data_IF_341785377146
#
_entry.id   IF_341785377146
#
_cell.length_a   1.000
_cell.length_b   1.000
_cell.length_c   1.000
_cell.angle_alpha   90.00
_cell.angle_beta   90.00
_cell.angle_gamma   90.00
#
_symmetry.space_group_name_H-M   'P 1'
#
loop_
_entity.id
_entity.type
_entity.pdbx_description
1 polymer ?
#
# COMPACT_ATOMS: atom_id res chain seq x y z
N UNK A 1 33.87 24.85 -31.20
CA UNK A 1 33.30 23.76 -30.20
C UNK A 1 32.62 23.86 -29.58
N UNK A 2 31.28 22.99 -30.46
CA UNK A 2 30.26 23.31 -29.50
C UNK A 2 29.23 22.11 -29.70
N UNK A 3 28.06 22.07 -28.24
CA UNK A 3 27.62 20.78 -28.36
C UNK A 3 27.77 19.53 -28.02
N UNK A 4 28.44 19.37 -26.57
CA UNK A 4 27.88 18.02 -25.96
C UNK A 4 27.05 18.35 -24.83
N UNK A 5 27.37 19.95 -23.91
CA UNK A 5 26.46 19.62 -22.86
C UNK A 5 24.81 20.01 -23.54
N UNK A 6 24.54 20.68 -24.54
CA UNK A 6 23.42 20.93 -25.06
C UNK A 6 22.32 19.14 -25.22
N UNK A 7 23.07 18.37 -25.02
CA UNK A 7 22.60 16.84 -25.67
C UNK A 7 21.79 16.32 -24.06
N UNK A 8 23.02 16.60 -22.84
CA UNK A 8 22.73 16.00 -21.90
C UNK A 8 21.72 16.68 -20.99
N UNK A 9 21.19 17.62 -21.63
CA UNK A 9 19.92 18.44 -20.88
C UNK A 9 18.82 18.34 -21.83
N UNK A 10 18.75 16.84 -22.40
CA UNK A 10 16.91 16.37 -22.90
C UNK A 10 16.36 15.21 -22.25
N UNK A 11 17.72 14.60 -21.46
CA UNK A 11 17.13 13.68 -19.94
C UNK A 11 16.95 14.54 -18.77
N UNK A 12 15.51 15.20 -18.56
CA UNK A 12 15.54 15.40 -17.16
C UNK A 12 16.02 14.85 -15.85
N UNK A 13 16.55 13.62 -15.59
CA UNK A 13 16.81 13.20 -14.73
C UNK A 13 18.67 13.65 -14.99
N UNK A 14 19.04 13.52 -16.33
CA UNK A 14 20.60 14.46 -15.99
C UNK A 14 20.63 15.80 -15.81
N UNK A 15 19.13 16.31 -16.05
CA UNK A 15 19.52 18.12 -15.52
C UNK A 15 19.50 18.07 -14.17
N UNK A 16 18.39 17.61 -13.54
CA UNK A 16 18.44 17.54 -12.39
C UNK A 16 19.55 17.54 -11.59
N UNK A 17 20.38 16.36 -11.82
CA UNK A 17 21.75 16.02 -11.56
C UNK A 17 22.87 17.18 -11.73
N UNK A 18 22.61 17.53 -12.39
CA UNK A 18 23.90 18.30 -13.33
C UNK A 18 23.94 19.66 -12.24
N UNK A 19 22.55 20.08 -12.37
CA UNK A 19 21.93 21.15 -11.10
C UNK A 19 22.34 21.40 -9.98
N UNK A 20 21.91 20.01 -9.17
CA UNK A 20 22.28 19.46 -7.94
C UNK A 20 23.91 19.66 -7.85
N UNK A 21 24.29 18.60 -8.78
CA UNK A 21 26.29 18.61 -8.32
C UNK A 21 26.78 19.68 -8.07
N UNK A 22 26.52 20.86 -9.01
CA UNK A 22 27.28 22.26 -9.60
C UNK A 22 26.55 23.09 -8.55
N UNK A 23 25.39 23.12 -7.40
CA UNK A 23 25.18 24.14 -6.71
C UNK A 23 25.95 24.46 -5.90
N UNK A 24 26.10 25.67 -5.22
CA UNK A 24 27.09 25.89 -4.61
C UNK A 24 25.90 25.86 -3.10
N UNK A 25 24.67 26.48 -3.63
CA UNK A 25 23.70 26.68 -2.33
C UNK A 25 22.41 25.85 -2.69
N UNK A 26 22.02 25.54 -1.70
CA UNK A 26 20.52 24.54 -1.67
C UNK A 26 19.50 25.13 -2.85
N UNK A 27 19.19 24.21 -3.97
CA UNK A 27 18.39 24.36 -5.14
C UNK A 27 17.14 24.46 -4.62
N UNK A 28 16.20 25.17 -5.45
CA UNK A 28 14.43 25.13 -4.81
C UNK A 28 14.08 23.83 -6.12
N UNK A 29 12.82 23.83 -5.71
CA UNK A 29 12.17 22.38 -6.68
C UNK A 29 11.83 23.53 -8.10
N UNK A 30 11.24 24.29 -7.64
CA UNK A 30 11.25 25.28 -9.24
C UNK A 30 12.12 25.57 -10.16
N UNK A 31 13.45 25.74 -9.44
CA UNK A 31 15.36 26.06 -10.37
C UNK A 31 15.33 24.43 -10.73
N UNK A 32 15.08 23.39 -10.24
CA UNK A 32 15.07 21.88 -10.81
C UNK A 32 14.01 22.05 -12.16
N UNK A 33 13.34 22.12 -11.63
CA UNK A 33 12.32 22.06 -12.90
C UNK A 33 12.55 22.97 -13.66
N UNK A 34 12.82 24.29 -13.68
CA UNK A 34 13.09 25.25 -15.14
C UNK A 34 14.09 24.68 -15.53
N UNK A 35 15.65 24.00 -14.97
CA UNK A 35 16.96 23.46 -15.29
C UNK A 35 16.61 23.16 -17.18
N UNK A 36 15.65 23.09 -17.55
CA UNK A 36 15.90 22.78 -19.43
C UNK A 36 14.67 23.42 -19.86
N UNK A 37 14.45 24.54 -19.68
CA UNK A 37 13.53 25.71 -20.37
C UNK A 37 14.43 26.42 -21.33
N UNK A 38 15.28 26.26 -22.03
CA UNK A 38 15.77 26.68 -23.11
C UNK A 38 15.66 25.86 -24.54
N UNK A 39 14.93 24.58 -24.25
CA UNK A 39 15.62 23.51 -25.76
C UNK A 39 13.88 23.27 -26.09
N UNK A 40 13.72 23.98 -26.85
CA UNK A 40 12.60 24.45 -27.81
C UNK A 40 11.49 22.38 -28.52
N UNK A 41 12.51 21.56 -27.90
CA UNK A 41 11.84 20.41 -28.38
C UNK A 41 12.00 18.88 -27.33
N UNK A 42 12.01 19.04 -26.39
CA UNK A 42 12.33 17.93 -25.25
C UNK A 42 11.11 17.78 -24.22
N UNK A 43 10.09 16.87 -24.10
CA UNK A 43 9.34 16.91 -23.41
C UNK A 43 9.42 17.44 -21.95
N UNK A 44 8.66 18.48 -21.37
CA UNK A 44 9.47 18.96 -20.34
C UNK A 44 8.72 17.90 -18.79
N UNK A 45 9.99 17.27 -18.18
CA UNK A 45 9.37 16.46 -16.86
C UNK A 45 8.10 17.64 -16.46
N UNK A 46 7.14 15.99 -15.98
CA UNK A 46 5.94 16.57 -15.14
C UNK A 46 6.77 17.07 -13.41
N UNK A 47 6.27 17.79 -13.08
CA UNK A 47 6.37 17.93 -11.42
C UNK A 47 6.17 16.56 -10.38
N UNK A 48 5.39 16.35 -10.93
CA UNK A 48 5.05 14.76 -10.27
C UNK A 48 5.87 13.29 -10.41
N UNK A 49 6.81 13.76 -11.63
CA UNK A 49 8.18 12.70 -12.65
C UNK A 49 9.24 13.10 -11.72
N UNK A 50 9.40 14.75 -11.36
CA UNK A 50 10.45 15.40 -10.82
C UNK A 50 10.42 15.01 -9.60
N UNK A 51 9.49 15.45 -8.61
CA UNK A 51 9.36 14.39 -7.51
C UNK A 51 9.72 13.38 -7.59
N UNK A 52 9.03 12.55 -7.92
CA UNK A 52 9.26 10.97 -8.04
C UNK A 52 10.67 10.65 -8.20
N UNK A 53 11.28 11.46 -8.90
CA UNK A 53 12.99 11.14 -9.15
C UNK A 53 13.51 12.07 -7.55
N UNK A 54 13.30 12.86 -7.29
CA UNK A 54 13.77 13.77 -5.78
C UNK A 54 13.83 12.32 -4.80
N UNK A 55 12.37 12.18 -4.74
CA UNK A 55 12.58 11.00 -3.79
C UNK A 55 12.98 10.21 -3.80
N UNK A 56 13.44 9.69 -5.00
CA UNK A 56 14.41 8.10 -5.13
C UNK A 56 15.58 8.45 -4.46
N UNK A 57 16.54 9.24 -5.46
CA UNK A 57 17.95 9.96 -4.82
C UNK A 57 17.72 9.90 -2.90
N UNK A 58 16.53 10.81 -2.41
CA UNK A 58 16.61 10.91 -1.30
C UNK A 58 16.97 9.86 -0.18
N UNK A 59 15.95 8.95 -0.99
CA UNK A 59 15.58 7.90 -0.33
C UNK A 59 17.13 6.75 -0.43
N UNK A 60 18.15 6.79 -1.26
CA UNK A 60 18.83 6.59 -1.29
C UNK A 60 20.52 7.66 -1.05
N UNK A 61 19.86 8.40 -0.31
CA UNK A 61 20.77 9.36 0.54
C UNK A 61 21.96 10.06 -0.01
N UNK A 62 21.58 10.46 -1.15
CA UNK A 62 22.37 10.79 -2.50
C UNK A 62 22.10 12.51 -2.38
N UNK A 63 21.19 12.50 -2.22
CA UNK A 63 20.36 14.20 -1.86
C UNK A 63 19.61 14.35 -0.11
N UNK A 64 19.70 15.26 0.15
CA UNK A 64 19.05 16.05 0.93
C UNK A 64 17.82 17.29 1.09
N UNK A 65 16.63 16.96 1.90
CA UNK A 65 15.83 18.25 0.93
C UNK A 65 15.61 18.70 2.69
N UNK A 66 15.74 20.05 2.60
CA UNK A 66 15.48 21.16 3.38
C UNK A 66 14.47 21.94 3.60
N UNK A 67 13.86 21.84 4.66
CA UNK A 67 12.36 22.02 4.71
C UNK A 67 11.66 23.15 4.41
N UNK A 68 12.40 23.95 4.38
CA UNK A 68 12.28 26.12 4.90
C UNK A 68 13.58 26.47 4.37
N UNK A 69 13.31 26.84 3.25
CA UNK A 69 12.69 26.84 2.29
C UNK A 69 12.29 25.50 1.54
N UNK A 70 11.93 25.06 0.61
CA UNK A 70 11.89 23.24 0.10
C UNK A 70 12.78 23.27 -0.68
N UNK A 71 14.23 23.35 -0.50
CA UNK A 71 15.07 23.06 -1.17
C UNK A 71 15.91 21.85 -0.98
N UNK A 72 17.05 21.54 -2.07
CA UNK A 72 17.38 20.41 -2.34
C UNK A 72 19.01 20.50 -2.38
N UNK A 73 19.36 19.72 -1.54
CA UNK A 73 21.50 19.41 -1.46
C UNK A 73 21.77 18.36 -1.87
N UNK A 74 22.68 18.33 -2.67
CA UNK A 74 23.69 17.03 -2.86
C UNK A 74 24.54 16.70 -2.10
N UNK A 75 24.56 15.54 -1.36
CA UNK A 75 25.41 14.73 -0.74
C UNK A 75 26.86 15.00 -1.34
N UNK A 76 27.89 14.89 -0.55
CA UNK A 76 29.45 15.11 -0.60
C UNK A 76 29.71 13.79 -1.61
N UNK A 77 29.00 12.59 -1.22
CA UNK A 77 29.69 11.14 -2.10
C UNK A 77 28.79 11.25 -3.28
N UNK A 78 27.65 11.56 -3.21
CA UNK A 78 26.58 12.23 -4.82
C UNK A 78 27.55 12.99 -5.78
N UNK A 79 27.89 14.16 -4.89
CA UNK A 79 28.67 14.75 -6.30
C UNK A 79 29.85 14.21 -7.12
N UNK A 80 30.30 12.98 -6.78
CA UNK A 80 31.61 12.50 -6.86
C UNK A 80 31.25 11.53 -8.50
N UNK A 81 29.93 11.19 -8.61
CA UNK A 81 29.35 10.68 -9.86
C UNK A 81 28.94 11.48 -10.72
N UNK A 82 29.34 11.04 -12.07
CA UNK A 82 29.00 12.24 -13.49
C UNK A 82 28.65 12.49 -13.51
N UNK A 83 27.25 10.92 -13.84
CA UNK A 83 26.36 10.78 -14.13
C UNK A 83 25.31 10.37 -13.10
N UNK A 84 24.26 10.55 -13.34
CA UNK A 84 23.03 10.23 -11.87
C UNK A 84 22.92 8.54 -11.68
N UNK A 85 23.54 8.28 -10.86
CA UNK A 85 23.73 6.49 -10.33
C UNK A 85 22.26 5.82 -11.14
N UNK A 86 21.65 5.10 -11.54
CA UNK A 86 20.68 4.01 -11.57
C UNK A 86 20.26 3.50 -10.09
N UNK A 87 20.00 4.82 -9.66
CA UNK A 87 19.04 4.13 -7.90
C UNK A 87 17.92 3.52 -8.78
N UNK A 88 18.14 2.14 -8.37
CA UNK A 88 17.49 0.84 -8.51
C UNK A 88 16.25 1.48 -7.07
N UNK A 89 15.22 0.55 -7.75
CA UNK A 89 14.15 1.08 -6.50
C UNK A 89 14.39 0.62 -5.37
N UNK A 90 14.50 1.69 -4.52
CA UNK A 90 14.92 1.33 -2.95
C UNK A 90 13.78 0.46 -2.79
N UNK A 91 14.21 -0.52 -2.21
CA UNK A 91 13.56 -1.94 -1.88
C UNK A 91 12.78 -1.17 -0.33
N UNK A 92 11.61 -0.55 -1.10
CA UNK A 92 10.47 -0.09 0.07
C UNK A 92 10.64 -1.24 1.01
N UNK A 93 10.81 -1.12 2.13
CA UNK A 93 10.48 -1.88 3.00
C UNK A 93 9.31 -2.30 3.08
N UNK A 94 9.15 -3.68 3.35
CA UNK A 94 7.97 -3.87 2.99
C UNK A 94 6.74 -4.04 4.09
N UNK A 95 5.83 -3.09 3.44
CA UNK A 95 4.98 -2.65 4.40
C UNK A 95 4.08 -3.31 5.18
N UNK A 96 4.19 -3.40 6.26
CA UNK A 96 3.67 -4.67 7.19
C UNK A 96 2.16 -4.96 6.56
N UNK A 97 2.08 -6.14 6.53
CA UNK A 97 0.52 -6.56 5.93
C UNK A 97 -0.40 -6.12 6.91
N UNK A 98 -1.37 -5.47 6.64
CA UNK A 98 -2.65 -4.73 7.30
C UNK A 98 -3.18 -6.40 8.07
N UNK A 99 -3.85 -5.93 9.55
CA UNK A 99 -4.22 -7.03 10.21
C UNK A 99 -5.64 -8.11 9.12
N UNK A 100 -6.27 -7.47 8.56
CA UNK A 100 -7.27 -7.73 7.74
C UNK A 100 -6.43 -9.05 6.91
N UNK A 101 -5.17 -8.68 6.32
CA UNK A 101 -3.95 -9.05 5.31
C UNK A 101 -3.60 -10.44 6.03
N UNK A 102 -3.23 -10.49 7.39
CA UNK A 102 -2.72 -11.23 8.19
C UNK A 102 -3.74 -12.68 8.92
N UNK A 103 -4.79 -12.16 8.74
CA UNK A 103 -5.98 -13.02 9.49
C UNK A 103 -6.08 -13.77 7.86
N UNK A 104 -6.37 -13.26 6.63
CA UNK A 104 -6.86 -13.75 5.47
C UNK A 104 -6.26 -15.10 5.41
N UNK A 105 -4.92 -14.71 4.87
CA UNK A 105 -3.53 -15.61 5.42
C UNK A 105 -3.51 -16.53 6.05
N UNK A 106 -3.79 -16.53 7.52
CA UNK A 106 -4.12 -17.45 7.98
C UNK A 106 -4.99 -18.61 8.12
N UNK A 107 -6.41 -17.99 7.45
CA UNK A 107 -7.32 -18.56 7.39
C UNK A 107 -7.62 -19.21 6.31
N UNK A 108 -6.25 -19.39 5.02
CA UNK A 108 -6.15 -19.26 3.98
C UNK A 108 -5.06 -20.95 4.08
N UNK A 109 -4.55 -20.77 5.13
CA UNK A 109 -3.81 -22.20 5.18
C UNK A 109 -4.48 -22.69 5.94
N UNK A 110 -5.17 -22.36 6.62
CA UNK A 110 -5.64 -23.60 8.07
C UNK A 110 -6.78 -23.92 7.47
N UNK A 111 -7.76 -23.30 6.69
CA UNK A 111 -8.77 -24.02 6.42
C UNK A 111 -10.02 -24.19 7.49
N UNK A 112 -9.68 -24.61 8.36
CA UNK A 112 -10.74 -24.98 9.45
C UNK A 112 -9.59 -24.76 11.20
N UNK A 113 -10.27 -23.83 12.20
CA UNK A 113 -9.82 -23.48 13.01
C UNK A 113 -10.63 -22.60 14.36
N UNK A 114 -10.34 -22.19 15.17
CA UNK A 114 -11.26 -21.47 16.18
C UNK A 114 -10.31 -19.95 16.47
N UNK A 115 -11.13 -19.17 17.04
CA UNK A 115 -10.69 -18.31 17.44
C UNK A 115 -9.09 -17.84 17.72
N UNK A 116 -8.93 -18.87 18.79
CA UNK A 116 -7.52 -18.77 20.01
C UNK A 116 -6.64 -18.92 18.79
N UNK A 117 -6.68 -20.30 17.80
CA UNK A 117 -5.80 -20.59 16.61
C UNK A 117 -5.29 -19.19 15.94
N UNK A 118 -6.26 -18.77 15.34
CA UNK A 118 -6.42 -17.84 14.54
C UNK A 118 -5.65 -16.31 14.77
N UNK A 119 -5.86 -15.83 16.22
CA UNK A 119 -5.03 -15.04 16.84
C UNK A 119 -3.80 -15.40 16.92
N UNK A 120 -3.25 -16.48 17.83
CA UNK A 120 -2.12 -16.68 17.49
C UNK A 120 -1.31 -16.82 16.02
N UNK A 121 -2.05 -17.76 15.17
CA UNK A 121 -1.61 -18.08 13.60
C UNK A 121 -1.05 -16.19 12.79
N UNK A 122 -2.19 -15.36 13.27
CA UNK A 122 -1.84 -13.94 12.77
C UNK A 122 -1.34 -12.98 12.87
N UNK A 123 -0.99 -13.59 14.77
CA UNK A 123 -0.44 -12.51 15.94
C UNK A 123 -1.36 -11.23 16.07
N UNK A 124 -2.76 -11.37 16.27
CA UNK A 124 -3.82 -10.52 16.55
C UNK A 124 -4.86 -10.65 17.63
N UNK A 125 -5.14 -9.72 18.21
CA UNK A 125 -6.01 -9.54 19.19
C UNK A 125 -7.34 -9.97 18.85
N UNK A 126 -7.70 -10.85 19.83
CA UNK A 126 -9.17 -11.53 19.92
C UNK A 126 -10.38 -10.46 19.15
N UNK A 127 -10.49 -9.31 19.69
CA UNK A 127 -11.76 -8.22 19.69
C UNK A 127 -11.69 -7.99 17.73
N UNK A 128 -10.56 -7.82 17.15
CA UNK A 128 -10.25 -7.93 15.68
C UNK A 128 -10.66 -8.90 14.82
N UNK A 129 -9.54 -10.14 14.92
CA UNK A 129 -10.05 -11.26 15.03
C UNK A 129 -11.81 -11.60 14.70
N UNK A 130 -12.41 -11.66 15.53
CA UNK A 130 -13.59 -11.77 15.60
C UNK A 130 -14.54 -10.99 14.68
N UNK A 131 -14.12 -9.42 14.81
CA UNK A 131 -14.55 -8.53 13.83
C UNK A 131 -14.67 -9.25 12.36
N UNK A 132 -13.54 -9.72 11.77
CA UNK A 132 -13.31 -9.86 10.49
C UNK A 132 -13.77 -11.13 10.11
N UNK A 133 -13.54 -12.24 11.24
CA UNK A 133 -14.04 -13.16 11.21
C UNK A 133 -15.42 -13.54 10.79
N UNK A 134 -16.54 -12.48 11.49
CA UNK A 134 -18.08 -12.24 11.51
C UNK A 134 -17.96 -11.90 10.38
N UNK A 135 -17.24 -10.77 9.55
CA UNK A 135 -17.48 -9.91 8.50
C UNK A 135 -17.62 -10.83 7.04
N UNK A 136 -16.17 -11.75 7.57
CA UNK A 136 -16.42 -12.74 6.39
C UNK A 136 -17.19 -13.63 6.44
N UNK A 137 -18.01 -14.17 7.92
CA UNK A 137 -18.82 -14.95 7.46
C UNK A 137 -20.65 -14.75 7.28
N UNK A 138 -20.59 -13.05 7.42
CA UNK A 138 -21.69 -12.41 6.72
C UNK A 138 -21.67 -12.34 4.91
N UNK A 139 -20.60 -12.29 4.46
CA UNK A 139 -19.98 -12.26 3.06
C UNK A 139 -20.12 -13.74 2.50
N UNK A 140 -20.50 -14.38 3.24
CA UNK A 140 -20.21 -16.10 3.03
C UNK A 140 -19.05 -17.24 2.42
N UNK A 141 -17.83 -16.27 2.85
CA UNK A 141 -16.39 -16.94 3.18
C UNK A 141 -16.53 -17.67 3.87
N UNK A 142 -16.90 -17.73 4.83
CA UNK A 142 -16.80 -18.53 6.04
C UNK A 142 -18.04 -19.01 6.79
N UNK A 143 -18.50 -20.43 7.41
CA UNK A 143 -18.89 -20.55 7.66
C UNK A 143 -18.59 -21.27 9.33
N UNK A 144 -19.56 -20.98 10.14
CA UNK A 144 -19.48 -20.89 11.66
C UNK A 144 -19.91 -21.88 11.92
N UNK A 145 -18.85 -23.33 12.81
CA UNK A 145 -19.12 -24.52 13.11
C UNK A 145 -19.43 -25.11 14.30
N UNK A 146 -19.12 -24.34 14.76
CA UNK A 146 -19.44 -24.29 16.94
C UNK A 146 -20.60 -25.18 17.05
N UNK A 147 -20.47 -25.78 18.21
CA UNK A 147 -22.05 -26.27 18.66
C UNK A 147 -22.02 -25.39 20.02
N UNK A 148 -23.17 -26.29 20.59
CA UNK A 148 -23.38 -25.91 22.06
C UNK A 148 -22.68 -26.28 22.95
N UNK A 149 -21.82 -25.44 23.96
CA UNK A 149 -20.90 -26.41 24.86
C UNK A 149 -19.07 -25.90 24.21
N UNK A 150 -18.98 -25.48 22.78
CA UNK A 150 -17.38 -25.32 22.66
C UNK A 150 -17.03 -24.09 23.22
N UNK A 151 -15.78 -24.83 23.46
CA UNK A 151 -15.00 -23.35 24.40
C UNK A 151 -15.01 -21.92 23.67
N UNK A 152 -14.82 -22.18 22.84
CA UNK A 152 -14.55 -21.28 21.36
C UNK A 152 -15.12 -21.05 19.99
N UNK A 153 -15.27 -20.12 20.16
CA UNK A 153 -16.27 -20.23 18.42
C UNK A 153 -15.07 -20.60 17.10
N UNK A 154 -15.83 -21.47 16.25
CA UNK A 154 -15.53 -22.42 15.11
C UNK A 154 -15.53 -22.25 13.80
N UNK A 155 -14.40 -21.63 13.03
CA UNK A 155 -15.24 -21.76 11.42
C UNK A 155 -14.55 -22.66 10.49
N UNK A 156 -14.70 -23.12 8.96
CA UNK A 156 -14.73 -23.38 8.08
C UNK A 156 -14.54 -22.35 6.86
N UNK A 157 -13.68 -22.52 6.06
CA UNK A 157 -13.53 -21.78 5.09
C UNK A 157 -14.28 -22.33 3.47
N UNK A 158 -15.11 -21.75 3.30
CA UNK A 158 -16.13 -22.28 2.66
C UNK A 158 -16.20 -21.64 1.23
N UNK A 159 -15.61 -20.26 0.94
CA UNK A 159 -15.28 -20.01 -0.60
C UNK A 159 -14.04 -19.79 -0.50
N UNK A 160 -12.93 -20.25 -0.79
CA UNK A 160 -11.33 -20.38 -1.29
C UNK A 160 -11.84 -18.99 -2.24
N UNK A 161 -10.97 -18.55 -1.68
CA UNK A 161 -10.39 -16.91 -2.79
C UNK A 161 -9.12 -16.75 -2.67
N UNK A 162 -7.99 -16.03 -3.45
CA UNK A 162 -6.87 -15.43 -3.73
C UNK A 162 -5.99 -15.05 -2.67
N UNK A 163 -4.84 -14.49 -2.35
CA UNK A 163 -4.31 -14.43 -1.78
C UNK A 163 -4.54 -12.79 -1.40
N UNK A 164 -5.12 -12.34 -1.97
CA UNK A 164 -6.18 -10.87 -1.38
C UNK A 164 -6.85 -10.90 -0.60
N UNK A 165 -7.31 -10.05 0.35
CA UNK A 165 -8.15 -10.23 1.45
C UNK A 165 -9.41 -9.22 0.68
N UNK A 166 -10.56 -10.12 0.89
CA UNK A 166 -11.63 -9.34 0.47
C UNK A 166 -11.86 -7.61 0.99
N UNK A 167 -12.01 -6.82 0.05
CA UNK A 167 -12.29 -5.51 0.64
C UNK A 167 -13.99 -5.04 1.16
N UNK A 168 -14.29 -4.43 2.22
CA UNK A 168 -15.62 -3.94 2.37
C UNK A 168 -15.51 -2.42 2.05
N UNK A 169 -16.89 -2.81 0.97
CA UNK A 169 -17.88 -1.54 1.00
C UNK A 169 -18.63 -0.69 1.85
N UNK A 170 -18.52 0.79 2.10
CA UNK A 170 -19.39 1.23 2.56
C UNK A 170 -20.32 2.15 1.85
N UNK A 171 -21.30 2.31 2.64
CA UNK A 171 -22.22 3.29 2.31
C UNK A 171 -22.34 3.99 3.56
N UNK A 172 -21.72 5.45 3.64
CA UNK A 172 -21.66 6.60 4.66
C UNK A 172 -21.45 5.36 6.10
N UNK A 173 -21.66 5.07 6.98
CA UNK A 173 -21.03 4.19 8.28
C UNK A 173 -21.46 2.77 8.10
N UNK A 174 -22.57 2.20 7.13
CA UNK A 174 -22.99 1.11 6.66
C UNK A 174 -22.13 0.30 5.74
N UNK A 175 -21.62 -1.12 6.36
CA UNK A 175 -21.44 -1.70 5.22
C UNK A 175 -22.30 -2.82 4.20
N UNK A 176 -22.22 -2.57 2.96
CA UNK A 176 -22.97 -2.96 2.22
C UNK A 176 -22.77 -3.90 1.41
N UNK A 177 -21.11 -3.95 1.24
CA UNK A 177 -21.21 -4.89 0.30
C UNK A 177 -19.48 -5.68 0.84
N UNK A 178 -18.91 -6.72 0.41
CA UNK A 178 -17.84 -7.39 0.53
C UNK A 178 -17.32 -7.40 -1.05
N UNK A 179 -16.71 -6.80 -1.59
CA UNK A 179 -15.72 -7.28 -2.91
C UNK A 179 -14.58 -7.88 -2.82
N UNK A 180 -14.21 -9.08 -3.39
CA UNK A 180 -13.44 -10.37 -3.77
C UNK A 180 -12.56 -9.23 -4.56
N UNK A 181 -11.47 -8.88 -3.84
CA UNK A 181 -10.24 -8.40 -4.81
C UNK A 181 -9.62 -9.73 -5.92
N UNK A 182 -9.62 -10.79 -6.00
CA UNK A 182 -8.46 -11.54 -6.48
C UNK A 182 -9.90 -11.92 -7.48
N UNK A 183 -10.98 -11.98 -7.61
CA UNK A 183 -12.13 -12.28 -8.52
C UNK A 183 -12.59 -10.81 -9.26
N UNK A 184 -12.77 -9.62 -8.21
CA UNK A 184 -14.06 -8.85 -8.48
C UNK A 184 -15.36 -9.06 -7.91
N UNK A 185 -15.56 -10.08 -8.09
CA UNK A 185 -16.96 -10.56 -6.96
C UNK A 185 -17.55 -10.37 -6.15
N UNK A 186 -18.77 -9.68 -6.15
CA UNK A 186 -19.36 -8.36 -5.23
C UNK A 186 -20.45 -9.15 -4.40
N UNK A 187 -20.22 -9.14 -2.73
CA UNK A 187 -21.05 -10.04 -1.95
C UNK A 187 -21.97 -9.10 -1.36
N UNK A 188 -23.34 -8.91 -1.61
CA UNK A 188 -24.03 -7.65 -0.79
C UNK A 188 -23.69 -8.35 0.79
N UNK A 189 -23.73 -7.52 1.39
CA UNK A 189 -24.02 -7.79 2.79
C UNK A 189 -25.45 -6.59 3.20
N UNK A 190 -26.10 -7.91 4.12
CA UNK A 190 -27.46 -7.35 4.14
C UNK A 190 -26.77 -6.65 5.53
N UNK A 191 -27.86 -5.16 5.53
CA UNK A 191 -27.83 -4.46 6.86
C UNK A 191 -27.91 -5.42 7.74
N UNK A 192 -27.17 -5.17 8.98
CA UNK A 192 -27.59 -5.68 10.01
C UNK A 192 -29.11 -5.46 10.83
N UNK A 193 -30.15 -6.97 10.07
CA UNK A 193 -31.02 -7.09 10.94
C UNK A 193 -30.59 -8.08 12.20
N UNK A 194 -30.54 -7.66 13.18
CA UNK A 194 -30.53 -8.39 14.58
C UNK A 194 -30.98 -9.97 14.29
N UNK A 195 -29.45 -10.39 14.73
CA UNK A 195 -30.37 -11.77 14.33
C UNK A 195 -31.79 -12.33 15.06
N UNK A 196 -32.44 -12.72 14.56
CA UNK A 196 -33.70 -13.71 15.31
C UNK A 196 -32.71 -14.49 16.13
N UNK A 197 -32.87 -14.44 17.34
CA UNK A 197 -33.04 -15.19 18.53
C UNK A 197 -34.29 -15.06 18.91
N UNK A 198 -34.88 -16.19 18.35
CA UNK A 198 -36.25 -16.86 18.65
C UNK A 198 -36.85 -17.15 17.58
N UNK A 199 -36.55 -18.69 17.11
CA UNK A 199 -37.89 -18.77 16.41
C UNK A 199 -37.50 -20.66 15.69
N UNK A 200 -37.20 -21.26 16.50
CA UNK A 200 -37.21 -22.96 16.27
C UNK A 200 -37.89 -23.39 17.08
N UNK A 201 -38.59 -23.83 17.46
CA UNK A 201 -39.45 -25.13 18.25
C UNK A 201 -39.22 -25.40 19.42
N UNK A 202 -40.90 -24.98 19.76
CA UNK A 202 -41.68 -25.95 21.04
C UNK A 202 -42.68 -26.32 19.95
N UNK A 203 -42.86 -27.32 19.50
CA UNK A 203 -44.36 -28.45 19.08
C UNK A 203 -43.94 -29.42 19.38
N UNK A 204 -44.31 -30.25 20.96
CA UNK A 204 -44.40 -31.34 21.14
C UNK A 204 -45.28 -31.10 22.53
#
# INVERSE_FOLDING_TARGET
MTFVAAARMRDPALAAWTVLRFAQKPVSLADILFANDDVAQSARPTLADTIHLLDRWRGAGLIQRIEKPECYIMQAEARAFRDPPAVGETAREPKPRSTRQRIWSAVRVMRSFDLVEICFAATVEARAARRILNELTRAGFLTRTDRAGDDHPRWRLTRPSGPLHPRIEYAGRTMVAMVDRNSGARFPLAPSQKILAGEINHVS
#
